data_IF_878920087364
#
_entry.id   IF_878920087364
#
_cell.length_a   1.000
_cell.length_b   1.000
_cell.length_c   1.000
_cell.angle_alpha   90.00
_cell.angle_beta   90.00
_cell.angle_gamma   90.00
#
_symmetry.space_group_name_H-M   'P 1'
#
loop_
_entity.id
_entity.type
_entity.pdbx_description
1 polymer ?
#
# COMPACT_ATOMS: atom_id res chain seq x y z
N UNK A 1 -19.22 -38.58 0.09
CA UNK A 1 -17.81 -37.67 0.23
C UNK A 1 -17.96 -36.65 1.45
N UNK A 2 -19.21 -35.68 1.51
CA UNK A 2 -19.26 -34.71 2.13
C UNK A 2 -19.75 -34.78 3.45
N UNK A 3 -20.46 -35.67 3.71
CA UNK A 3 -21.17 -36.58 4.84
C UNK A 3 -19.98 -37.08 5.97
N UNK A 4 -18.98 -37.99 5.23
CA UNK A 4 -17.99 -38.85 6.08
C UNK A 4 -17.43 -37.52 6.56
N UNK A 5 -17.13 -36.04 5.75
CA UNK A 5 -16.03 -35.15 5.98
C UNK A 5 -16.15 -34.45 7.31
N UNK A 6 -17.87 -34.76 7.51
CA UNK A 6 -18.70 -33.84 8.46
C UNK A 6 -18.08 -34.01 9.53
N UNK A 7 -18.51 -35.75 9.38
CA UNK A 7 -18.49 -36.33 10.88
C UNK A 7 -16.89 -36.61 11.48
N UNK A 8 -15.65 -36.73 10.66
CA UNK A 8 -14.60 -36.76 10.98
C UNK A 8 -14.22 -35.15 11.74
N UNK A 9 -14.69 -34.00 10.59
CA UNK A 9 -14.22 -32.54 11.59
C UNK A 9 -14.90 -32.45 12.98
N UNK A 10 -15.82 -32.85 13.07
CA UNK A 10 -16.96 -32.90 14.27
C UNK A 10 -16.23 -33.56 15.42
N UNK A 11 -15.85 -34.88 14.92
CA UNK A 11 -14.67 -36.10 15.99
C UNK A 11 -13.45 -34.76 16.35
N UNK A 12 -12.69 -34.54 15.20
CA UNK A 12 -11.55 -34.07 15.53
C UNK A 12 -11.90 -32.36 16.24
N UNK A 13 -12.66 -31.95 16.31
CA UNK A 13 -13.37 -30.48 16.81
C UNK A 13 -13.40 -30.94 18.54
N UNK A 14 -14.28 -32.08 18.87
CA UNK A 14 -14.07 -32.64 20.13
C UNK A 14 -12.31 -32.67 20.75
N UNK A 15 -11.40 -33.28 19.91
CA UNK A 15 -10.08 -33.38 20.53
C UNK A 15 -9.19 -32.36 20.27
N UNK A 16 -9.27 -31.58 19.56
CA UNK A 16 -8.25 -30.81 19.31
C UNK A 16 -8.58 -29.22 20.10
N UNK A 17 -7.94 -29.09 20.77
CA UNK A 17 -8.43 -27.52 21.64
C UNK A 17 -8.39 -26.21 20.57
N UNK A 18 -9.59 -25.42 21.11
CA UNK A 18 -8.97 -24.47 20.23
C UNK A 18 -8.58 -23.22 20.27
N UNK A 19 -7.49 -23.33 21.29
CA UNK A 19 -5.52 -22.49 20.96
C UNK A 19 -5.33 -22.77 19.91
N UNK A 20 -5.40 -24.27 19.85
CA UNK A 20 -4.27 -25.23 18.60
C UNK A 20 -5.00 -24.85 17.11
N UNK A 21 -6.20 -24.97 17.19
CA UNK A 21 -6.98 -24.72 15.40
C UNK A 21 -6.51 -23.16 15.25
N UNK A 22 -6.85 -21.76 16.37
CA UNK A 22 -6.31 -20.72 16.16
C UNK A 22 -5.05 -20.30 15.93
N UNK A 23 -3.67 -21.13 16.62
CA UNK A 23 -2.56 -21.17 16.54
C UNK A 23 -2.21 -21.55 14.87
N UNK A 24 -2.37 -22.43 14.71
CA UNK A 24 -2.26 -23.36 13.13
C UNK A 24 -3.48 -22.25 11.92
N UNK A 25 -4.48 -21.57 12.16
CA UNK A 25 -5.36 -21.02 11.28
C UNK A 25 -4.10 -19.61 10.89
N UNK A 26 -4.01 -18.99 11.95
CA UNK A 26 -2.66 -18.00 12.29
C UNK A 26 -1.28 -18.19 11.57
N UNK A 27 -0.63 -19.30 11.95
CA UNK A 27 0.47 -19.81 11.43
C UNK A 27 -0.06 -20.10 9.62
N UNK A 28 -1.18 -20.53 9.55
CA UNK A 28 -1.23 -20.77 7.78
C UNK A 28 -1.49 -19.16 7.27
N UNK A 29 -2.10 -18.97 7.72
CA UNK A 29 -2.32 -17.30 6.93
C UNK A 29 -1.09 -16.29 7.10
N UNK A 30 -0.37 -16.42 8.28
CA UNK A 30 1.14 -15.68 7.73
C UNK A 30 1.70 -15.95 6.96
N UNK A 31 1.87 -17.42 6.60
CA UNK A 31 2.99 -17.82 5.16
C UNK A 31 2.47 -17.97 4.29
N UNK A 32 0.65 -17.52 4.13
CA UNK A 32 0.01 -17.15 2.87
C UNK A 32 0.20 -15.59 2.63
N UNK A 33 1.04 -14.68 3.67
CA UNK A 33 0.90 -12.92 3.01
C UNK A 33 -0.28 -12.50 4.23
N UNK A 34 -1.46 -13.26 4.89
CA UNK A 34 -2.40 -12.81 5.53
C UNK A 34 -1.80 -12.20 6.42
N UNK A 35 -2.08 -11.00 7.32
CA UNK A 35 -1.29 -10.52 8.69
C UNK A 35 0.25 -10.76 8.27
N UNK A 36 1.19 -10.99 7.56
CA UNK A 36 2.07 -10.99 7.72
C UNK A 36 3.14 -9.37 7.27
N UNK A 37 3.73 -9.13 8.30
CA UNK A 37 3.92 -7.45 8.37
C UNK A 37 5.81 -7.75 8.03
N UNK A 38 6.61 -7.78 7.25
CA UNK A 38 7.90 -8.05 6.75
C UNK A 38 8.66 -6.35 7.29
N UNK A 39 9.62 -6.61 7.18
CA UNK A 39 10.63 -5.56 7.55
C UNK A 39 10.05 -4.60 6.66
N UNK A 40 10.35 -3.33 6.63
CA UNK A 40 10.30 -2.14 5.63
C UNK A 40 11.50 -2.49 4.42
N UNK A 41 12.67 -2.83 5.23
CA UNK A 41 13.81 -2.96 4.33
C UNK A 41 13.42 -4.42 3.16
N UNK A 42 12.79 -5.58 3.83
CA UNK A 42 12.70 -6.63 3.20
C UNK A 42 11.66 -6.39 2.36
N UNK A 43 10.21 -5.40 2.40
CA UNK A 43 9.77 -5.14 1.58
C UNK A 43 10.27 -4.72 0.46
N UNK A 44 10.94 -3.25 0.41
CA UNK A 44 11.91 -2.73 -0.27
C UNK A 44 13.16 -3.83 -1.46
N UNK A 45 12.79 -4.85 -0.74
CA UNK A 45 14.07 -5.71 -1.30
C UNK A 45 13.44 -6.36 -2.33
N UNK A 46 12.37 -7.09 -1.67
CA UNK A 46 10.89 -7.90 -2.64
C UNK A 46 11.06 -6.97 -4.14
N UNK A 47 10.68 -5.96 -3.86
CA UNK A 47 10.05 -4.75 -4.71
C UNK A 47 11.07 -4.47 -5.55
N UNK A 48 12.35 -4.02 -5.54
CA UNK A 48 13.62 -3.86 -6.35
C UNK A 48 14.21 -4.86 -6.88
N UNK A 49 14.16 -6.31 -6.33
CA UNK A 49 14.03 -7.49 -6.73
C UNK A 49 13.28 -7.80 -7.69
N UNK A 50 12.08 -7.60 -7.82
CA UNK A 50 10.99 -7.67 -8.74
C UNK A 50 10.91 -7.02 -9.89
N UNK A 51 11.35 -5.56 -9.57
CA UNK A 51 11.59 -4.48 -10.89
C UNK A 51 13.08 -5.02 -11.93
N UNK A 52 13.86 -6.05 -11.26
CA UNK A 52 15.03 -5.90 -12.08
C UNK A 52 16.71 -5.17 -12.48
N UNK A 53 16.08 -4.33 -12.13
CA UNK A 53 16.65 -3.02 -12.00
C UNK A 53 16.83 -2.07 -11.20
N UNK A 54 17.84 -1.16 -11.64
CA UNK A 54 17.60 0.33 -10.44
C UNK A 54 16.99 1.75 -10.48
N UNK A 55 15.55 1.27 -10.04
CA UNK A 55 14.50 2.44 -10.10
C UNK A 55 14.96 4.22 -10.79
N UNK A 56 14.90 4.65 -11.47
CA UNK A 56 15.28 6.50 -11.40
C UNK A 56 14.63 7.42 -10.54
N UNK A 57 13.26 6.43 -10.50
CA UNK A 57 12.17 7.37 -9.73
C UNK A 57 11.25 6.71 -8.83
N UNK A 58 11.19 7.23 -7.49
CA UNK A 58 10.48 6.41 -6.30
C UNK A 58 8.95 7.64 -6.32
N UNK A 59 8.07 7.61 -5.84
CA UNK A 59 6.84 7.83 -5.45
C UNK A 59 6.07 7.44 -4.22
N UNK A 60 6.14 8.11 -3.13
CA UNK A 60 5.47 7.50 -1.98
C UNK A 60 4.17 8.54 -1.93
N UNK A 61 3.06 7.51 -1.20
CA UNK A 61 1.93 8.22 -1.31
C UNK A 61 1.21 7.68 -0.04
N UNK A 62 1.11 8.84 1.28
CA UNK A 62 0.81 7.87 2.61
C UNK A 62 2.20 7.75 3.39
N UNK A 63 3.61 9.31 3.54
CA UNK A 63 4.82 9.00 3.64
C UNK A 63 4.72 8.82 5.56
N UNK A 64 4.00 9.10 6.26
CA UNK A 64 4.04 9.40 7.65
C UNK A 64 5.25 9.96 7.84
N UNK A 65 6.03 9.26 8.79
CA UNK A 65 7.41 9.52 9.39
C UNK A 65 8.42 9.68 8.16
N UNK A 66 8.21 8.68 7.13
CA UNK A 66 9.19 8.86 5.68
C UNK A 66 10.44 7.74 6.26
N UNK A 67 10.01 6.63 7.40
CA UNK A 67 10.59 5.64 7.50
C UNK A 67 10.60 4.41 6.08
N UNK A 68 9.77 4.73 5.13
CA UNK A 68 9.84 3.76 3.99
C UNK A 68 10.80 4.46 2.89
N UNK A 69 10.61 5.20 2.87
CA UNK A 69 11.38 6.35 2.01
C UNK A 69 12.84 6.31 2.38
N UNK A 70 13.24 6.46 4.02
CA UNK A 70 14.83 5.74 4.17
C UNK A 70 15.06 4.44 4.10
N UNK A 71 14.30 3.76 3.97
CA UNK A 71 15.22 2.62 3.38
C UNK A 71 15.07 1.95 1.68
N UNK A 72 14.23 3.18 1.53
CA UNK A 72 14.61 2.83 -0.10
C UNK A 72 15.64 3.95 -0.35
N UNK A 73 15.92 5.16 0.03
CA UNK A 73 17.20 5.96 -0.29
C UNK A 73 18.26 5.33 0.55
N UNK A 74 18.50 4.32 1.18
CA UNK A 74 19.31 3.38 1.44
C UNK A 74 19.72 2.79 0.52
N UNK A 75 19.16 1.73 -0.07
CA UNK A 75 19.20 1.50 -1.44
C UNK A 75 19.79 1.90 -2.61
N UNK A 76 18.58 2.94 -3.15
CA UNK A 76 18.92 3.80 -4.35
C UNK A 76 18.95 5.39 -4.16
N UNK A 77 20.26 5.76 -3.18
CA UNK A 77 20.30 7.49 -2.88
C UNK A 77 20.38 8.15 -4.15
N UNK A 78 20.54 7.52 -5.77
CA UNK A 78 20.36 8.09 -6.86
C UNK A 78 18.79 8.55 -7.60
N UNK A 79 17.81 7.73 -6.70
CA UNK A 79 16.57 8.42 -7.24
C UNK A 79 15.57 9.38 -7.13
N UNK A 80 15.57 9.88 -7.99
CA UNK A 80 14.50 11.02 -7.89
C UNK A 80 13.13 10.53 -6.73
N UNK A 81 12.78 11.21 -5.96
CA UNK A 81 11.57 10.72 -4.81
C UNK A 81 10.84 12.13 -5.12
N UNK A 82 9.42 11.59 -4.67
CA UNK A 82 8.30 12.31 -4.49
C UNK A 82 7.08 11.70 -3.54
N UNK A 83 7.18 12.45 -2.49
CA UNK A 83 6.92 11.92 -1.25
C UNK A 83 5.48 13.05 -1.28
N UNK A 84 4.13 12.71 -0.28
CA UNK A 84 2.70 12.69 -0.69
C UNK A 84 2.32 12.72 0.86
N UNK A 85 2.12 13.89 1.68
CA UNK A 85 1.70 13.95 3.20
C UNK A 85 1.21 14.66 3.88
N UNK A 86 -0.65 14.42 3.69
CA UNK A 86 -1.29 15.91 3.88
C UNK A 86 -1.43 16.12 5.38
N UNK A 87 -0.85 15.27 5.96
CA UNK A 87 -1.47 15.86 7.93
C UNK A 87 0.07 17.04 7.56
N UNK A 88 -0.35 17.98 8.84
CA UNK A 88 0.60 19.07 8.44
C UNK A 88 2.01 18.80 9.59
N UNK A 89 1.67 17.73 10.35
CA UNK A 89 2.55 17.28 11.24
C UNK A 89 3.20 16.61 11.06
N UNK A 90 3.01 15.41 9.85
CA UNK A 90 4.00 14.75 9.31
C UNK A 90 4.76 15.20 8.76
N UNK A 91 4.20 16.21 7.49
CA UNK A 91 4.32 17.17 7.00
C UNK A 91 5.65 17.91 7.74
N UNK A 92 5.78 18.54 8.50
CA UNK A 92 6.53 19.04 9.30
C UNK A 92 7.95 18.04 9.62
N UNK A 93 7.62 17.06 9.96
CA UNK A 93 8.74 16.07 9.98
C UNK A 93 9.28 15.64 9.04
N UNK A 94 8.80 15.56 8.25
CA UNK A 94 10.02 14.73 6.68
C UNK A 94 10.39 15.83 6.81
N UNK A 95 10.05 16.85 6.33
CA UNK A 95 10.69 18.61 6.16
C UNK A 95 11.35 18.08 6.74
N UNK A 96 11.88 18.40 8.11
CA UNK A 96 13.01 18.78 9.15
C UNK A 96 14.15 17.27 8.61
N UNK A 97 13.71 16.38 8.35
CA UNK A 97 14.24 14.85 8.03
C UNK A 97 15.12 15.46 6.84
N UNK A 98 14.12 16.01 5.54
CA UNK A 98 14.75 16.44 4.08
C UNK A 98 16.09 17.16 4.56
N UNK A 99 15.88 18.46 5.27
CA UNK A 99 16.71 19.53 5.57
C UNK A 99 17.95 19.32 5.41
N UNK A 100 18.00 17.95 6.92
CA UNK A 100 19.21 17.64 7.57
C UNK A 100 19.98 16.85 6.48
N UNK A 101 19.65 16.28 5.88
CA UNK A 101 20.03 14.96 4.54
C UNK A 101 20.17 15.80 3.34
N UNK A 102 19.53 16.76 3.10
CA UNK A 102 20.01 17.58 1.58
C UNK A 102 21.12 17.65 0.80
N UNK A 103 22.47 17.48 1.95
CA UNK A 103 23.55 17.63 1.05
C UNK A 103 24.15 16.01 0.45
N UNK A 104 22.80 14.69 1.04
CA UNK A 104 22.91 13.60 0.65
C UNK A 104 22.04 12.86 -0.57
N UNK A 105 21.05 14.38 -0.58
CA UNK A 105 19.78 13.37 -0.91
C UNK A 105 19.02 14.86 -1.99
N UNK A 106 20.15 14.81 -3.24
CA UNK A 106 19.15 16.74 -3.95
C UNK A 106 18.22 16.18 -4.68
N UNK A 107 17.64 15.36 -5.10
CA UNK A 107 15.87 14.74 -6.02
C UNK A 107 14.63 14.39 -5.68
N UNK A 108 14.80 15.03 -3.60
CA UNK A 108 13.31 15.02 -3.72
C UNK A 108 12.29 16.18 -3.15
N UNK A 109 11.22 15.84 -3.93
CA UNK A 109 9.94 16.85 -4.06
C UNK A 109 9.30 16.10 -2.87
N UNK A 110 9.11 17.05 -1.87
CA UNK A 110 7.43 16.66 -0.67
C UNK A 110 6.07 17.77 -1.03
N UNK A 111 5.16 17.30 -1.31
CA UNK A 111 3.85 17.65 -1.06
C UNK A 111 2.75 17.55 -0.10
N UNK A 112 2.85 18.91 0.75
CA UNK A 112 1.62 18.51 1.67
C UNK A 112 0.18 18.49 1.06
N UNK A 113 -0.13 17.18 0.34
CA UNK A 113 -1.52 17.02 -0.16
C UNK A 113 -1.63 15.70 0.24
N UNK A 114 -2.88 15.43 0.51
CA UNK A 114 -3.38 13.87 -0.17
C UNK A 114 -3.93 13.50 -1.38
N UNK A 115 -3.37 12.43 -2.27
CA UNK A 115 -3.56 11.93 -3.15
C UNK A 115 -5.15 10.62 -3.55
N UNK A 116 -6.16 11.48 -4.49
CA UNK A 116 -7.48 10.89 -5.10
C UNK A 116 -7.99 10.64 -6.33
N UNK A 117 -8.90 10.85 -6.65
CA UNK A 117 -9.37 10.39 -7.81
C UNK A 117 -10.37 12.26 -8.41
N UNK A 118 -9.71 13.22 -6.96
CA UNK A 118 -10.37 14.52 -7.43
C UNK A 118 -9.71 15.11 -6.66
N UNK A 119 -10.04 16.35 -7.34
CA UNK A 119 -9.48 17.82 -7.02
C UNK A 119 -10.33 18.60 -6.20
N UNK A 120 -10.21 18.64 -4.49
CA UNK A 120 -10.86 19.57 -3.56
C UNK A 120 -10.51 19.47 -2.58
N UNK A 121 -10.97 20.13 -1.55
CA UNK A 121 -10.48 20.10 -0.07
C UNK A 121 -11.27 19.10 0.63
N UNK A 122 -10.62 18.59 1.82
CA UNK A 122 -11.43 17.20 1.89
C UNK A 122 -11.15 16.90 3.71
N UNK A 123 -11.93 16.59 4.74
CA UNK A 123 -11.01 16.04 5.83
C UNK A 123 -10.40 14.85 5.87
N UNK A 124 -9.15 15.04 6.41
CA UNK A 124 -8.59 13.71 7.05
C UNK A 124 -8.79 13.80 8.27
N UNK A 125 -9.32 12.66 8.57
CA UNK A 125 -9.20 11.68 9.87
C UNK A 125 -8.55 11.50 10.67
N UNK A 126 -8.28 11.33 11.91
CA UNK A 126 -7.61 10.84 12.98
C UNK A 126 -8.11 10.57 14.13
N UNK A 127 -7.00 9.89 15.58
CA UNK A 127 -7.44 9.68 16.75
C UNK A 127 -6.46 10.65 17.64
N UNK A 128 -5.39 10.86 16.73
CA UNK A 128 -4.20 11.77 17.14
C UNK A 128 -3.73 12.57 16.23
N UNK A 129 -3.29 13.77 16.32
CA UNK A 129 -2.35 14.27 15.33
C UNK A 129 -1.18 13.27 15.57
N UNK A 130 -0.68 13.63 14.10
CA UNK A 130 0.86 12.90 13.46
C UNK A 130 0.48 11.26 13.67
N UNK A 131 -1.02 10.29 13.61
CA UNK A 131 -0.93 9.49 13.92
C UNK A 131 -0.79 8.56 12.11
N UNK A 132 -0.38 7.45 12.55
CA UNK A 132 -0.67 6.46 11.04
C UNK A 132 -1.39 6.21 10.62
N UNK A 133 -2.48 6.17 11.05
CA UNK A 133 -4.21 5.60 11.27
C UNK A 133 -5.12 6.60 10.57
N UNK A 134 -4.30 7.60 9.81
CA UNK A 134 -4.96 9.21 9.39
C UNK A 134 -5.16 8.77 7.99
N UNK A 135 -6.73 8.97 7.53
CA UNK A 135 -7.30 8.81 6.49
C UNK A 135 -8.62 9.52 6.19
N UNK A 136 -8.40 9.62 4.38
CA UNK A 136 -9.57 10.22 3.61
C UNK A 136 -11.09 9.69 4.22
N UNK A 137 -11.15 8.42 4.78
CA UNK A 137 -12.01 7.63 5.15
C UNK A 137 -12.15 7.96 6.59
N UNK A 138 -13.52 8.46 7.41
CA UNK A 138 -13.74 8.34 8.74
C UNK A 138 -13.67 6.79 9.27
N UNK A 139 -12.91 6.41 10.06
CA UNK A 139 -13.08 5.38 11.27
C UNK A 139 -13.93 5.52 12.14
N UNK A 140 -14.73 4.25 12.85
CA UNK A 140 -15.64 4.60 14.41
C UNK A 140 -14.71 5.26 15.37
N UNK A 141 -13.62 5.18 15.12
CA UNK A 141 -12.55 5.64 16.89
C UNK A 141 -11.78 6.89 16.19
N UNK A 142 -12.11 7.69 14.82
CA UNK A 142 -11.44 8.57 14.51
C UNK A 142 -12.56 9.71 15.42
N UNK A 143 -12.52 10.47 15.63
CA UNK A 143 -12.84 11.66 16.30
C UNK A 143 -12.31 13.21 16.11
N UNK A 144 -11.54 13.25 15.40
CA UNK A 144 -10.97 14.30 15.07
C UNK A 144 -10.74 14.81 13.57
N UNK A 145 -10.43 15.96 12.48
CA UNK A 145 -9.79 15.76 11.47
C UNK A 145 -9.40 17.36 11.15
N UNK A 146 -8.41 17.25 10.28
CA UNK A 146 -8.13 18.42 9.68
C UNK A 146 -8.46 18.72 7.94
N UNK A 147 -8.33 19.67 7.75
CA UNK A 147 -9.15 20.40 6.02
C UNK A 147 -7.43 20.14 5.35
N UNK A 148 -7.33 19.16 4.75
CA UNK A 148 -6.04 19.19 3.53
C UNK A 148 -6.61 19.33 2.10
N UNK A 149 -5.73 19.52 1.31
CA UNK A 149 -5.65 19.44 -0.42
C UNK A 149 -5.26 18.50 -0.53
N UNK A 150 -6.61 17.40 -1.52
CA UNK A 150 -6.80 16.88 -2.11
C UNK A 150 -6.33 16.47 -3.32
N UNK A 151 -5.70 16.28 -4.24
CA UNK A 151 -4.95 16.06 -6.09
C UNK A 151 -5.44 14.59 -6.32
N UNK A 152 -6.01 15.11 -7.43
CA UNK A 152 -5.21 14.07 -8.53
C UNK A 152 -3.71 13.68 -8.85
N UNK A 153 -2.97 12.69 -9.34
CA UNK A 153 -1.68 12.44 -9.40
C UNK A 153 -1.76 13.31 -10.51
N UNK A 154 -2.35 13.09 -11.82
CA UNK A 154 -2.17 13.12 -13.07
C UNK A 154 -2.50 14.68 -13.35
N UNK A 155 -3.11 15.62 -12.37
CA UNK A 155 -3.37 17.27 -12.11
C UNK A 155 -1.63 17.28 -11.80
N UNK A 156 -0.99 17.12 -10.60
CA UNK A 156 0.48 17.07 -10.25
C UNK A 156 1.22 17.38 -11.01
N UNK A 157 1.36 16.17 -11.85
CA UNK A 157 2.13 15.47 -12.67
C UNK A 157 1.96 16.34 -13.80
N UNK A 158 1.28 17.13 -14.12
CA UNK A 158 0.98 17.73 -15.78
C UNK A 158 2.49 18.68 -15.83
N UNK A 159 2.72 19.21 -14.57
CA UNK A 159 4.50 20.35 -15.04
C UNK A 159 5.22 19.38 -14.61
N UNK A 160 5.57 17.83 -14.24
CA UNK A 160 6.30 17.06 -14.08
C UNK A 160 6.09 15.86 -15.20
N UNK A 161 7.12 15.77 -15.88
CA UNK A 161 7.41 14.83 -17.38
C UNK A 161 8.50 14.13 -16.58
N UNK A 162 7.74 12.23 -16.75
CA UNK A 162 8.52 11.36 -16.68
C UNK A 162 7.70 10.66 -17.37
N UNK A 163 8.89 9.99 -18.24
CA UNK A 163 8.78 9.24 -19.60
C UNK A 163 7.70 7.68 -18.78
N UNK A 164 8.47 7.50 -17.57
CA UNK A 164 8.28 5.76 -16.60
C UNK A 164 8.02 6.44 -15.17
N UNK A 165 7.43 5.35 -14.57
CA UNK A 165 6.97 5.71 -13.11
C UNK A 165 7.71 4.26 -12.97
N UNK A 166 8.58 4.81 -12.09
CA UNK A 166 9.51 3.06 -11.92
C UNK A 166 9.23 2.11 -10.77
N UNK A 167 9.04 3.17 -9.48
CA UNK A 167 7.97 2.73 -7.80
C UNK A 167 7.10 3.44 -7.50
N UNK A 168 6.20 2.71 -7.13
CA UNK A 168 5.59 3.56 -5.94
C UNK A 168 4.93 2.61 -5.04
N UNK A 169 4.91 3.70 -3.79
CA UNK A 169 3.99 2.95 -2.19
C UNK A 169 2.70 3.66 -2.48
N UNK A 170 2.22 2.88 -1.92
CA UNK A 170 0.14 3.78 -1.94
C UNK A 170 0.31 3.06 -0.42
N UNK A 171 -0.09 3.69 0.78
CA UNK A 171 -0.34 3.61 2.04
C UNK A 171 -1.15 4.82 2.64
N UNK A 172 -2.52 4.56 2.38
CA UNK A 172 -3.06 5.71 2.69
C UNK A 172 -4.32 5.32 3.44
N UNK A 173 -4.28 3.69 4.28
CA UNK A 173 -5.07 3.28 5.17
C UNK A 173 -6.45 3.27 4.43
N UNK A 174 -6.87 2.85 3.29
CA UNK A 174 -8.10 1.94 3.08
C UNK A 174 -8.61 3.17 1.68
N UNK A 175 -7.79 3.68 1.38
CA UNK A 175 -7.95 4.89 0.11
C UNK A 175 -7.12 5.02 -1.12
N UNK A 176 -6.61 3.60 -1.38
CA UNK A 176 -5.66 3.20 -2.24
C UNK A 176 -6.36 2.57 -3.51
N UNK A 177 -7.21 2.33 -3.66
CA UNK A 177 -8.59 2.80 -4.82
C UNK A 177 -8.90 3.64 -5.63
N UNK A 178 -9.09 5.01 -4.60
CA UNK A 178 -9.38 6.17 -4.83
C UNK A 178 -8.02 6.90 -5.88
N UNK A 179 -6.72 6.82 -4.74
CA UNK A 179 -5.33 7.27 -5.15
C UNK A 179 -5.04 6.66 -6.78
N UNK A 180 -5.57 5.41 -6.90
CA UNK A 180 -5.19 4.62 -7.92
C UNK A 180 -5.90 4.95 -8.99
N UNK A 181 -7.26 5.69 -8.80
CA UNK A 181 -8.20 6.60 -9.77
C UNK A 181 -7.60 7.52 -10.12
N UNK A 182 -6.48 7.96 -9.40
CA UNK A 182 -6.11 9.27 -9.61
C UNK A 182 -4.81 9.50 -10.46
N UNK A 183 -4.50 8.22 -10.91
CA UNK A 183 -3.32 8.06 -11.55
C UNK A 183 -3.76 8.56 -13.14
N UNK A 184 -4.95 8.46 -13.96
CA UNK A 184 -5.68 8.54 -15.00
C UNK A 184 -4.73 7.96 -16.21
N UNK A 185 -4.40 8.51 -16.89
CA UNK A 185 -3.54 7.51 -18.05
C UNK A 185 -1.91 7.66 -17.58
N UNK A 186 -1.79 8.17 -16.82
CA UNK A 186 -0.28 7.94 -15.87
C UNK A 186 0.06 6.37 -15.49
N UNK A 187 -1.26 5.60 -14.67
CA UNK A 187 -0.77 4.29 -14.56
C UNK A 187 -0.30 3.24 -15.89
N UNK A 188 -0.45 3.83 -16.84
CA UNK A 188 0.21 3.02 -17.86
C UNK A 188 1.68 3.39 -18.18
N UNK A 189 2.59 4.27 -17.40
CA UNK A 189 3.47 4.38 -17.45
C UNK A 189 4.39 4.31 -15.98
N UNK A 190 3.35 3.29 -15.16
CA UNK A 190 3.96 3.27 -13.76
C UNK A 190 4.13 1.34 -14.44
N UNK A 191 5.77 0.87 -13.29
CA UNK A 191 6.15 -0.17 -13.86
C UNK A 191 6.01 -1.15 -12.74
N UNK A 192 6.05 -1.04 -11.56
CA UNK A 192 5.85 -1.47 -10.10
C UNK A 192 4.84 -0.42 -9.21
N UNK A 193 4.09 -1.23 -8.23
CA UNK A 193 3.23 -0.12 -7.41
C UNK A 193 2.98 -1.30 -6.31
N UNK A 194 3.22 -0.59 -5.00
CA UNK A 194 3.40 -1.23 -3.61
C UNK A 194 1.91 -1.25 -3.42
N UNK A 195 1.00 -1.78 -2.54
CA UNK A 195 -0.03 -0.73 -2.11
C UNK A 195 -0.20 -2.30 -0.87
N UNK A 196 -1.42 -1.66 -0.04
CA UNK A 196 -1.87 -2.33 1.11
C UNK A 196 -3.28 -2.68 0.84
N UNK A 197 -3.79 -3.75 1.40
CA UNK A 197 -4.90 -4.02 1.42
C UNK A 197 -5.60 -5.26 2.99
N UNK A 198 -6.28 -4.60 3.44
CA UNK A 198 -7.26 -4.47 4.80
C UNK A 198 -8.09 -4.37 5.22
N UNK A 199 -8.75 -4.59 6.69
CA UNK A 199 -9.40 -4.02 7.50
C UNK A 199 -9.98 -2.87 6.85
N UNK A 200 -9.19 -1.59 6.38
CA UNK A 200 -9.54 -0.32 5.63
C UNK A 200 -10.44 -0.20 5.01
N UNK A 201 -10.76 -1.19 4.53
CA UNK A 201 -11.57 -1.36 2.93
C UNK A 201 -12.78 -0.97 3.31
N UNK A 202 -12.97 -1.95 4.79
CA UNK A 202 -14.42 -2.25 4.88
C UNK A 202 -15.10 -0.89 5.25
N UNK A 203 -14.50 -0.32 5.51
CA UNK A 203 -14.83 1.49 5.86
C UNK A 203 -15.52 2.08 4.71
N UNK A 204 -14.50 1.88 3.47
CA UNK A 204 -14.93 1.98 1.82
C UNK A 204 -15.95 1.19 1.48
N UNK A 205 -16.80 0.26 1.84
CA UNK A 205 -16.78 -1.05 1.34
C UNK A 205 -16.42 -1.26 -0.27
N UNK A 206 -15.10 -1.14 0.18
CA UNK A 206 -14.07 -1.65 -1.09
C UNK A 206 -14.16 -3.34 -0.80
N UNK A 207 -13.27 -3.70 -2.00
CA UNK A 207 -13.06 -5.26 -1.83
C UNK A 207 -11.92 -5.25 -2.91
N UNK A 208 -11.14 -6.31 -2.65
CA UNK A 208 -10.03 -6.87 -3.20
C UNK A 208 -10.24 -6.79 -4.79
N UNK A 209 -11.11 -7.39 -5.12
CA UNK A 209 -12.30 -7.58 -6.70
C UNK A 209 -11.52 -6.34 -7.24
N UNK A 210 -12.28 -5.00 -6.32
CA UNK A 210 -12.05 -3.78 -6.76
C UNK A 210 -10.77 -3.16 -7.85
N UNK A 211 -10.12 -3.68 -6.46
CA UNK A 211 -8.39 -3.37 -6.66
C UNK A 211 -7.58 -4.60 -7.71
N UNK A 212 -8.18 -5.50 -7.90
CA UNK A 212 -7.83 -6.87 -9.23
C UNK A 212 -7.98 -6.43 -10.53
N UNK A 213 -9.73 -5.80 -10.77
CA UNK A 213 -10.28 -5.32 -11.58
C UNK A 213 -9.57 -4.33 -12.43
N UNK A 214 -9.22 -3.28 -11.07
CA UNK A 214 -8.40 -1.98 -11.60
C UNK A 214 -7.08 -2.41 -12.10
N UNK A 215 -6.30 -2.98 -11.77
CA UNK A 215 -5.14 -3.51 -12.07
C UNK A 215 -4.80 -4.28 -13.28
N UNK A 216 -5.59 -5.75 -13.51
CA UNK A 216 -6.03 -6.42 -14.62
C UNK A 216 -6.58 -5.56 -15.86
N UNK A 217 -7.37 -4.17 -15.50
CA UNK A 217 -7.85 -3.33 -17.15
C UNK A 217 -6.54 -2.98 -17.56
N UNK A 218 -5.37 -2.29 -17.12
CA UNK A 218 -4.25 -2.17 -17.03
C UNK A 218 -2.53 -2.73 -17.30
N UNK A 219 -3.10 -4.18 -17.26
CA UNK A 219 -2.27 -5.43 -17.88
C UNK A 219 -1.09 -5.15 -16.53
N UNK A 220 -1.23 -5.50 -15.32
CA UNK A 220 -0.79 -5.55 -14.34
C UNK A 220 -1.14 -6.92 -13.49
N UNK A 221 0.18 -7.51 -13.56
CA UNK A 221 0.60 -9.10 -12.62
C UNK A 221 0.43 -8.60 -10.94
N UNK A 222 -0.53 -9.00 -10.09
CA UNK A 222 -0.44 -8.74 -8.88
C UNK A 222 -0.10 -9.92 -7.91
N UNK A 223 1.26 -9.72 -7.14
CA UNK A 223 1.50 -10.49 -6.16
C UNK A 223 1.28 -10.15 -4.34
N UNK A 224 1.51 -11.51 -3.63
CA UNK A 224 1.30 -11.21 -2.63
C UNK A 224 2.32 -10.97 -1.97
N UNK A 225 2.74 -10.16 -0.87
CA UNK A 225 4.38 -10.43 -0.07
C UNK A 225 3.89 -11.63 1.23
N UNK A 226 4.77 -12.58 1.02
CA UNK A 226 5.13 -13.60 1.92
C UNK A 226 6.35 -13.72 2.76
N UNK A 227 6.52 -14.49 3.68
CA UNK A 227 7.74 -15.07 4.07
C UNK A 227 8.46 -15.49 3.15
N UNK A 228 8.17 -16.09 1.91
CA UNK A 228 8.79 -16.79 1.09
C UNK A 228 9.18 -16.07 0.12
N UNK A 229 8.39 -14.67 -0.06
CA UNK A 229 8.76 -13.74 -1.38
C UNK A 229 7.90 -13.67 -2.04
N UNK A 230 7.38 -12.90 -3.30
CA UNK A 230 6.29 -12.77 -3.58
C UNK A 230 5.62 -13.76 -4.72
N UNK A 231 3.97 -14.35 -4.33
CA UNK A 231 3.49 -15.12 -4.98
C UNK A 231 2.53 -14.40 -5.86
N UNK A 232 2.74 -14.92 -7.34
CA UNK A 232 1.66 -14.24 -7.82
C UNK A 232 0.32 -14.80 -7.55
N UNK A 233 -1.00 -14.25 -7.99
CA UNK A 233 -2.67 -14.13 -7.94
C UNK A 233 -2.36 -14.37 -9.34
N UNK A 234 -2.68 -15.54 -9.59
CA UNK A 234 -3.01 -15.88 -10.96
C UNK A 234 -4.44 -15.66 -11.34
N UNK A 235 -5.22 -15.82 -10.31
CA UNK A 235 -7.16 -15.11 -10.73
C UNK A 235 -7.52 -14.72 -10.00
N UNK A 236 -8.73 -13.96 -9.83
CA UNK A 236 -9.24 -13.20 -8.54
C UNK A 236 -10.41 -14.40 -7.89
N UNK A 237 -10.27 -14.63 -6.53
CA UNK A 237 -11.01 -15.77 -5.54
C UNK A 237 -11.73 -15.14 -4.53
N UNK A 238 -12.80 -15.24 -4.57
CA UNK A 238 -13.46 -14.87 -2.89
C UNK A 238 -13.08 -15.00 -1.90
N UNK A 239 -11.72 -16.12 -1.72
CA UNK A 239 -11.15 -16.51 -0.84
C UNK A 239 -10.13 -14.87 -0.28
N UNK A 240 -9.95 -14.21 -1.29
CA UNK A 240 -8.93 -13.40 -1.42
C UNK A 240 -9.35 -12.01 -0.39
N UNK A 241 -10.85 -12.31 -0.24
CA UNK A 241 -11.58 -11.22 0.24
C UNK A 241 -11.38 -11.46 1.94
N UNK A 242 -10.37 -11.56 2.71
CA UNK A 242 -9.79 -11.86 3.84
C UNK A 242 -9.82 -10.69 5.21
N UNK A 243 -9.92 -9.37 4.42
CA UNK A 243 -9.74 -8.09 5.07
C UNK A 243 -8.52 -8.31 6.37
N UNK A 244 -7.64 -9.20 6.16
CA UNK A 244 -6.74 -8.76 7.29
C UNK A 244 -5.28 -8.20 6.92
N UNK A 245 -5.08 -7.27 7.38
CA UNK A 245 -3.67 -6.41 6.73
C UNK A 245 -2.42 -7.31 5.48
N UNK A 246 -2.40 -7.10 4.85
CA UNK A 246 -1.76 -7.79 3.65
C UNK A 246 -0.79 -6.88 2.90
N UNK A 247 0.24 -7.07 2.74
CA UNK A 247 1.17 -6.11 1.54
C UNK A 247 0.83 -7.09 0.15
N UNK A 248 0.73 -6.61 -1.05
CA UNK A 248 0.58 -6.35 -2.51
C UNK A 248 1.53 -5.86 -3.41
N UNK A 249 2.20 -6.25 -4.35
CA UNK A 249 2.91 -5.78 -5.25
C UNK A 249 1.98 -5.92 -6.59
N UNK A 250 2.41 -4.76 -7.28
CA UNK A 250 1.69 -4.52 -9.37
C UNK A 250 2.73 -4.39 -9.59
N UNK A 251 2.77 -5.30 -10.78
CA UNK A 251 3.56 -5.28 -11.83
C UNK A 251 3.40 -4.81 -13.22
N UNK A 252 3.26 -4.02 -14.04
CA UNK A 252 3.14 -4.26 -15.26
C UNK A 252 3.60 -5.01 -16.28
N UNK A 253 3.29 -5.90 -16.99
CA UNK A 253 3.65 -6.22 -18.10
C UNK A 253 3.75 -5.65 -19.35
N UNK A 254 3.27 -4.14 -19.52
CA UNK A 254 4.04 -4.18 -20.91
C UNK A 254 5.11 -2.68 -20.72
N UNK A 255 5.96 -2.68 -19.81
CA UNK A 255 6.53 -2.12 -19.54
C UNK A 255 7.82 -2.42 -19.02
#
# INVERSE_FOLDING_TARGET
MFFVRNKILKLISFVVPKFCVDFFFKLFSLLNGRGYQPSLATEVHYCLKKLGYVPKNFIEIGVHHGDYTKEVLKKIPACAVYLFEPSLVNFAIIKKFIKRKIKKFNNIKLFNLALSNVNKKQKLFYDKKGSSMSSLSKRSFQNKFEIVQVRRLDTVFKKIKLDRIDYVKIDVEGYELNCLHGFGNLIKKVKLIQFEFGHTYVDQRKYFRDIYNYFNKFNFDIYIITPKGLILIKEYKENLEYFIFSNFVAINRNN
#
